data_IF_021584347238
#
_entry.id   IF_021584347238
#
_cell.length_a   1.000
_cell.length_b   1.000
_cell.length_c   1.000
_cell.angle_alpha   90.00
_cell.angle_beta   90.00
_cell.angle_gamma   90.00
#
_symmetry.space_group_name_H-M   'P 1'
#
loop_
_entity.id
_entity.type
_entity.pdbx_description
1 polymer ?
#
# COMPACT_ATOMS: atom_id res chain seq x y z
N UNK A 1 -13.53 -3.00 2.83
CA UNK A 1 -14.23 -4.10 3.06
C UNK A 1 -13.56 -4.23 4.43
N UNK A 2 -12.48 -5.31 4.10
CA UNK A 2 -11.77 -6.16 5.78
C UNK A 2 -11.30 -5.00 6.83
N UNK A 3 -11.10 -4.06 6.06
CA UNK A 3 -10.55 -2.74 7.27
C UNK A 3 -11.84 -2.01 7.71
N UNK A 4 -13.08 -1.61 6.96
CA UNK A 4 -14.24 -0.93 7.01
C UNK A 4 -15.04 -2.19 8.26
N UNK A 5 -14.73 -3.27 8.06
CA UNK A 5 -15.26 -4.20 9.49
C UNK A 5 -14.31 -3.74 10.42
N UNK A 6 -13.21 -4.00 10.92
CA UNK A 6 -12.15 -3.76 11.91
C UNK A 6 -12.45 -2.24 12.63
N UNK A 7 -12.37 -1.44 11.69
CA UNK A 7 -13.09 0.09 11.98
C UNK A 7 -14.34 -0.24 12.90
N UNK A 8 -15.21 -0.67 11.84
CA UNK A 8 -16.86 -0.69 13.02
C UNK A 8 -16.72 -1.68 14.38
N UNK A 9 -15.78 -2.31 14.63
CA UNK A 9 -15.59 -3.20 15.70
C UNK A 9 -15.01 -2.32 16.73
N UNK A 10 -13.76 -1.90 15.80
CA UNK A 10 -12.54 -0.54 16.70
C UNK A 10 -13.79 0.40 17.99
N UNK A 11 -14.92 1.26 16.50
CA UNK A 11 -15.81 2.02 17.02
C UNK A 11 -16.52 1.52 18.16
N UNK A 12 -17.09 0.19 17.77
CA UNK A 12 -18.31 -0.12 19.08
C UNK A 12 -17.05 -0.68 20.61
N UNK A 13 -15.85 -0.42 20.66
CA UNK A 13 -15.21 -0.98 21.52
C UNK A 13 -15.33 -2.51 21.92
N UNK A 14 -15.36 -3.14 20.73
CA UNK A 14 -15.53 -4.48 20.93
C UNK A 14 -14.35 -5.16 20.75
N UNK A 15 -13.52 -5.61 21.86
CA UNK A 15 -12.05 -6.36 22.58
C UNK A 15 -12.11 -7.36 21.41
N UNK A 16 -10.75 -7.34 20.83
CA UNK A 16 -10.79 -8.40 19.82
C UNK A 16 -8.87 -8.40 19.75
N UNK A 17 -8.97 -10.03 19.85
CA UNK A 17 -7.05 -10.36 19.89
C UNK A 17 -6.56 -11.11 18.68
N UNK A 18 -5.55 -10.74 18.50
CA UNK A 18 -4.66 -11.42 17.50
C UNK A 18 -5.37 -12.10 16.37
N UNK A 19 -5.69 -13.15 17.01
CA UNK A 19 -6.34 -14.64 16.91
C UNK A 19 -7.57 -14.10 16.28
N UNK A 20 -8.58 -13.19 17.07
CA UNK A 20 -9.69 -12.90 16.64
C UNK A 20 -9.76 -12.93 14.61
N UNK A 21 -8.61 -11.44 14.61
CA UNK A 21 -8.22 -10.78 13.45
C UNK A 21 -8.05 -11.95 12.69
N UNK A 22 -6.97 -12.84 12.65
CA UNK A 22 -6.71 -14.17 11.68
C UNK A 22 -7.92 -14.51 11.57
N UNK A 23 -8.91 -15.28 11.89
CA UNK A 23 -10.00 -16.00 12.09
C UNK A 23 -11.05 -15.11 10.85
N UNK A 24 -11.28 -13.59 11.30
CA UNK A 24 -12.20 -13.10 10.59
C UNK A 24 -11.39 -12.57 8.76
N UNK A 25 -9.38 -12.52 9.26
CA UNK A 25 -9.36 -12.33 7.86
C UNK A 25 -9.19 -13.45 6.85
N UNK A 26 -9.20 -14.51 7.41
CA UNK A 26 -9.23 -16.28 6.77
C UNK A 26 -10.42 -16.20 6.16
N UNK A 27 -11.79 -15.70 6.90
CA UNK A 27 -13.41 -15.86 6.64
C UNK A 27 -13.24 -14.79 5.33
N UNK A 28 -12.90 -13.68 5.51
CA UNK A 28 -12.90 -12.56 4.70
C UNK A 28 -12.21 -12.97 3.25
N UNK A 29 -10.93 -13.93 3.19
CA UNK A 29 -10.07 -14.13 1.93
C UNK A 29 -10.82 -15.21 1.32
N UNK A 30 -11.34 -16.38 2.06
CA UNK A 30 -12.19 -17.63 1.48
C UNK A 30 -13.17 -16.87 0.64
N UNK A 31 -14.33 -15.61 1.57
CA UNK A 31 -15.29 -15.03 0.67
C UNK A 31 -15.34 -14.67 -0.58
N UNK A 32 -13.60 -14.36 -0.68
CA UNK A 32 -13.99 -13.55 -1.65
C UNK A 32 -12.55 -14.40 -2.44
N UNK A 33 -12.66 -15.73 -2.45
CA UNK A 33 -12.33 -16.74 -3.59
C UNK A 33 -11.16 -16.65 -3.40
N UNK A 34 -10.05 -15.88 -2.84
CA UNK A 34 -8.92 -16.49 -2.08
C UNK A 34 -7.86 -17.10 -1.32
N UNK A 35 -6.91 -18.49 -1.30
CA UNK A 35 -6.69 -19.14 -0.67
C UNK A 35 -5.74 -18.75 0.59
N UNK A 36 -6.13 -19.37 1.51
CA UNK A 36 -5.40 -19.28 2.37
C UNK A 36 -3.94 -19.76 2.93
N UNK A 37 -3.21 -18.53 3.01
CA UNK A 37 -1.45 -18.95 2.87
C UNK A 37 -1.90 -19.67 4.35
N UNK A 38 -1.21 -21.47 4.19
CA UNK A 38 -1.06 -22.19 5.54
C UNK A 38 0.84 -22.37 5.97
N UNK A 39 1.41 -22.10 4.94
CA UNK A 39 2.99 -21.92 5.41
C UNK A 39 3.62 -20.68 4.85
N UNK A 40 5.04 -20.42 5.43
CA UNK A 40 5.84 -18.79 4.99
C UNK A 40 5.68 -18.92 3.50
N UNK A 41 5.57 -20.26 2.66
CA UNK A 41 6.26 -19.87 1.65
C UNK A 41 7.53 -20.74 1.19
N UNK A 42 7.93 -20.77 0.20
CA UNK A 42 9.28 -21.52 -0.02
C UNK A 42 10.34 -20.43 -0.04
N UNK A 43 10.05 -19.15 -0.65
CA UNK A 43 10.88 -18.39 -0.80
C UNK A 43 11.91 -17.36 0.36
N UNK A 44 12.82 -17.74 0.81
CA UNK A 44 13.55 -16.81 1.97
C UNK A 44 13.26 -15.37 2.03
N UNK A 45 13.64 -14.48 3.29
CA UNK A 45 13.58 -13.04 2.99
C UNK A 45 14.64 -12.38 2.31
N UNK A 46 15.60 -13.14 2.24
CA UNK A 46 16.99 -12.63 1.42
C UNK A 46 16.79 -12.48 -0.07
N UNK A 47 16.09 -13.35 -0.45
CA UNK A 47 15.59 -13.48 -1.98
C UNK A 47 14.40 -12.79 -2.23
N UNK A 48 13.91 -12.56 -1.11
CA UNK A 48 12.06 -11.93 -1.46
C UNK A 48 12.85 -10.28 -2.02
N UNK A 49 13.59 -9.49 -0.88
CA UNK A 49 14.54 -8.71 -0.18
C UNK A 49 15.28 -8.26 -2.20
N UNK A 50 16.28 -9.43 -2.38
CA UNK A 50 16.44 -9.46 -3.48
C UNK A 50 16.06 -8.63 -4.87
N UNK A 51 14.93 -9.80 -4.83
CA UNK A 51 13.57 -9.68 -6.17
C UNK A 51 13.04 -8.22 -6.09
N UNK A 52 12.45 -7.29 -4.86
CA UNK A 52 12.23 -6.25 -4.58
C UNK A 52 12.84 -5.50 -4.63
N UNK A 53 14.10 -5.44 -4.97
CA UNK A 53 15.12 -4.15 -4.66
C UNK A 53 15.57 -4.24 -6.41
N UNK A 54 15.88 -5.02 -7.23
CA UNK A 54 15.52 -5.17 -8.79
C UNK A 54 14.26 -4.46 -9.29
N UNK A 55 13.01 -4.92 -8.97
CA UNK A 55 12.03 -4.77 -9.76
C UNK A 55 11.93 -3.06 -8.99
N UNK A 56 12.29 -2.85 -7.89
CA UNK A 56 11.80 -1.44 -7.06
C UNK A 56 12.93 -0.19 -8.36
N UNK A 57 14.33 -0.89 -8.88
CA UNK A 57 15.36 -0.14 -9.89
C UNK A 57 14.68 -0.13 -11.17
N UNK A 58 13.92 -0.84 -11.58
CA UNK A 58 13.10 -0.60 -13.28
C UNK A 58 11.58 -0.25 -12.79
N UNK A 59 11.27 -0.14 -11.43
CA UNK A 59 9.83 0.68 -11.49
C UNK A 59 10.30 2.22 -11.21
N UNK A 60 11.75 2.98 -10.30
CA UNK A 60 12.33 4.00 -10.15
C UNK A 60 12.85 4.52 -11.26
N UNK A 61 13.51 3.88 -12.42
CA UNK A 61 13.94 4.53 -14.10
C UNK A 61 12.26 5.32 -14.42
N UNK A 62 11.39 4.49 -14.56
CA UNK A 62 9.95 5.18 -14.81
C UNK A 62 9.37 6.20 -14.49
N UNK A 63 9.24 5.69 -12.80
CA UNK A 63 8.88 7.09 -12.48
C UNK A 63 9.78 8.23 -11.89
N UNK A 64 11.50 7.98 -12.40
CA UNK A 64 11.84 9.46 -12.36
C UNK A 64 11.96 10.35 -13.98
N UNK A 65 11.53 9.30 -15.15
CA UNK A 65 10.87 10.14 -15.80
C UNK A 65 9.66 11.00 -15.91
N UNK A 66 8.61 10.63 -15.21
CA UNK A 66 8.00 11.01 -14.96
C UNK A 66 7.88 11.64 -13.97
N UNK A 67 8.59 11.77 -13.29
CA UNK A 67 8.39 12.72 -12.11
C UNK A 67 8.83 14.34 -12.03
N UNK A 68 7.10 14.72 -11.99
CA UNK A 68 7.21 16.63 -11.35
C UNK A 68 7.14 17.00 -9.68
N UNK A 69 8.50 17.73 -9.49
CA UNK A 69 8.42 17.79 -8.21
C UNK A 69 7.53 19.12 -7.97
N UNK A 70 7.36 19.26 -6.60
CA UNK A 70 6.40 20.38 -6.17
C UNK A 70 7.26 21.56 -6.54
N UNK A 71 8.71 21.14 -6.47
CA UNK A 71 9.70 22.59 -7.04
C UNK A 71 9.46 23.21 -8.73
N UNK A 72 9.53 21.84 -9.12
CA UNK A 72 9.55 22.18 -10.97
C UNK A 72 7.52 22.92 -11.01
N UNK A 73 6.92 22.30 -10.39
CA UNK A 73 5.40 23.10 -10.17
C UNK A 73 5.49 24.40 -9.97
N UNK A 74 6.14 24.45 -8.96
CA UNK A 74 6.51 26.61 -8.31
C UNK A 74 7.38 27.11 -9.48
N UNK A 75 8.52 26.56 -10.19
CA UNK A 75 9.17 27.09 -11.36
C UNK A 75 8.51 27.38 -12.43
N UNK A 76 7.51 26.79 -12.82
CA UNK A 76 6.52 26.67 -13.90
C UNK A 76 5.56 27.87 -13.95
N UNK A 77 4.75 27.62 -12.47
CA UNK A 77 4.34 29.01 -11.69
C UNK A 77 4.10 29.98 -11.76
N UNK A 78 5.69 30.36 -11.25
CA UNK A 78 6.19 31.54 -11.82
C UNK A 78 7.07 32.18 -13.23
N UNK A 79 6.95 30.94 -13.86
CA UNK A 79 7.31 31.18 -15.27
C UNK A 79 5.99 31.80 -16.05
N UNK A 80 5.12 31.21 -15.73
CA UNK A 80 3.99 31.14 -16.62
C UNK A 80 3.11 32.44 -16.47
N UNK A 81 3.47 33.13 -15.33
CA UNK A 81 2.66 34.65 -14.76
C UNK A 81 1.25 34.19 -14.26
N UNK A 82 1.18 33.12 -13.97
CA UNK A 82 -0.09 32.81 -13.23
C UNK A 82 -0.10 33.09 -11.68
N UNK A 83 -0.42 34.64 -11.53
CA UNK A 83 -0.80 34.92 -10.30
C UNK A 83 -1.62 34.71 -9.35
N UNK A 84 -2.15 33.30 -9.00
CA UNK A 84 -3.56 33.40 -8.59
C UNK A 84 -4.07 33.05 -6.93
N UNK A 85 -3.14 34.24 -6.77
CA UNK A 85 -3.42 34.24 -5.47
C UNK A 85 -3.78 35.64 -5.17
N UNK A 86 -5.46 35.99 -5.33
CA UNK A 86 -6.14 37.10 -4.50
C UNK A 86 -7.39 36.12 -3.73
#
# INVERSE_FOLDING_TARGET
MYLDYAELQAVRNKPMYMKNWIEKLNAFLKFSEYEILTNAGQISHEVALALASKEYETFKKIQDENYISDFDKEVWRIKEGRDDYK
#
